data_IF_402379540844
#
_entry.id   IF_402379540844
#
_cell.length_a   1.000
_cell.length_b   1.000
_cell.length_c   1.000
_cell.angle_alpha   90.00
_cell.angle_beta   90.00
_cell.angle_gamma   90.00
#
_symmetry.space_group_name_H-M   'P 1'
#
loop_
_entity.id
_entity.type
_entity.pdbx_description
1 polymer ?
#
# COMPACT_ATOMS: atom_id res chain seq x y z
N UNK A 1 7.40 -2.49 8.94
CA UNK A 1 6.78 -2.01 10.47
C UNK A 1 5.51 -2.79 10.34
N UNK A 2 5.39 -3.58 11.82
CA UNK A 2 4.24 -4.80 11.98
C UNK A 2 3.57 -4.52 13.40
N UNK A 3 3.00 -3.96 13.64
CA UNK A 3 1.99 -3.29 14.63
C UNK A 3 0.74 -4.69 14.69
N UNK A 4 0.44 -5.04 16.31
CA UNK A 4 -1.00 -5.74 16.51
C UNK A 4 -1.42 -4.56 16.98
N UNK A 5 -2.99 -4.14 16.54
CA UNK A 5 -3.64 -3.10 16.99
C UNK A 5 -4.53 -3.74 18.71
N UNK A 6 -4.94 -2.56 19.06
CA UNK A 6 -5.80 -3.17 20.12
C UNK A 6 -6.94 -4.21 20.04
N UNK A 7 -7.54 -3.64 19.08
CA UNK A 7 -8.41 -4.65 18.37
C UNK A 7 -8.20 -5.64 18.02
N UNK A 8 -6.94 -6.19 17.75
CA UNK A 8 -6.24 -7.70 17.76
C UNK A 8 -6.26 -7.65 16.21
N UNK A 9 -6.67 -6.39 15.02
CA UNK A 9 -5.97 -6.51 13.95
C UNK A 9 -4.42 -6.51 13.69
N UNK A 10 -4.37 -6.51 12.56
CA UNK A 10 -2.28 -6.05 11.86
C UNK A 10 -2.45 -5.20 11.06
N UNK A 11 -1.80 -4.58 11.28
CA UNK A 11 -1.05 -3.57 10.63
C UNK A 11 0.55 -3.93 10.39
N UNK A 12 0.53 -3.53 8.87
CA UNK A 12 1.95 -3.89 8.37
C UNK A 12 2.21 -2.52 6.95
N UNK A 13 3.24 -2.09 7.49
CA UNK A 13 3.70 -1.20 6.68
C UNK A 13 4.90 -1.27 5.68
N UNK A 14 5.57 -1.25 4.68
CA UNK A 14 7.00 -1.13 4.13
C UNK A 14 6.81 -0.56 2.75
N UNK A 15 7.89 -0.44 2.74
CA UNK A 15 8.48 -0.13 1.34
C UNK A 15 8.86 -0.76 0.61
N UNK A 16 7.92 -0.99 -0.75
CA UNK A 16 8.39 -1.64 -2.09
C UNK A 16 9.48 -1.54 -3.04
N UNK A 17 10.43 -1.69 -2.71
CA UNK A 17 11.15 -1.13 -4.05
C UNK A 17 11.00 -1.60 -5.21
N UNK A 18 9.88 -1.81 -5.66
CA UNK A 18 9.40 -2.74 -7.01
C UNK A 18 11.11 -3.18 -7.62
N UNK A 19 11.61 -4.21 -7.15
CA UNK A 19 13.06 -4.99 -8.32
C UNK A 19 12.26 -5.36 -9.25
N UNK A 20 12.83 -5.11 -10.11
CA UNK A 20 12.11 -5.57 -11.66
C UNK A 20 12.15 -7.34 -11.45
N UNK A 21 10.95 -7.59 -11.90
CA UNK A 21 10.94 -9.14 -12.19
C UNK A 21 10.23 -9.00 -13.51
N UNK A 22 11.01 -9.88 -14.72
CA UNK A 22 11.15 -9.49 -15.85
C UNK A 22 9.43 -9.66 -16.53
N UNK A 23 9.67 -8.87 -17.98
CA UNK A 23 8.05 -8.99 -18.67
C UNK A 23 8.51 -7.55 -19.38
N UNK A 24 8.01 -8.04 -20.38
CA UNK A 24 8.33 -6.19 -21.56
C UNK A 24 6.98 -5.59 -20.93
N UNK A 25 7.10 -4.20 -20.11
CA UNK A 25 6.49 -3.13 -20.65
C UNK A 25 6.41 -2.00 -19.69
N UNK A 26 5.85 -2.36 -18.75
CA UNK A 26 5.50 -1.73 -17.39
C UNK A 26 6.52 -1.55 -16.13
N UNK A 27 7.35 -0.59 -16.10
CA UNK A 27 8.65 -0.63 -14.86
C UNK A 27 7.80 0.25 -13.88
N UNK A 28 7.47 -0.77 -12.58
CA UNK A 28 6.92 0.63 -11.55
C UNK A 28 7.14 0.75 -10.87
N UNK A 29 7.51 2.55 -10.36
CA UNK A 29 8.51 2.73 -9.41
C UNK A 29 8.19 2.42 -7.91
N UNK A 30 9.34 3.16 -6.97
CA UNK A 30 8.97 2.60 -5.35
C UNK A 30 7.20 3.00 -5.50
N UNK A 31 7.02 2.05 -4.11
CA UNK A 31 5.93 2.65 -3.28
C UNK A 31 6.27 2.04 -1.88
N UNK A 32 4.84 3.04 -1.06
CA UNK A 32 4.36 2.51 0.13
C UNK A 32 3.31 1.80 0.55
N UNK A 33 3.28 0.86 0.66
CA UNK A 33 2.81 0.01 0.67
C UNK A 33 1.96 -0.46 1.89
N UNK A 34 0.59 -0.43 2.72
CA UNK A 34 0.07 -0.77 3.58
C UNK A 34 -0.88 -1.72 3.60
N UNK A 35 -1.01 -2.98 4.39
CA UNK A 35 -1.36 -4.18 4.64
C UNK A 35 -2.69 -3.86 6.25
N UNK A 36 -3.68 -4.05 6.18
CA UNK A 36 -4.49 -4.37 7.23
C UNK A 36 -5.10 -6.17 7.00
N UNK A 37 -4.56 -6.92 8.23
CA UNK A 37 -5.25 -8.10 8.51
C UNK A 37 -6.23 -8.07 9.36
N UNK A 38 -7.70 -8.35 9.21
CA UNK A 38 -8.77 -7.95 9.72
C UNK A 38 -8.75 -9.31 10.66
N UNK A 39 -9.67 -9.20 11.87
CA UNK A 39 -9.81 -10.54 12.88
C UNK A 39 -10.54 -11.90 12.11
N UNK A 40 -11.15 -11.61 11.25
CA UNK A 40 -11.32 -12.79 10.34
C UNK A 40 -10.48 -13.35 9.41
N UNK A 41 -9.58 -12.95 9.38
CA UNK A 41 -8.32 -12.84 8.38
C UNK A 41 -7.89 -12.18 7.20
N UNK A 42 -9.61 -11.59 6.47
CA UNK A 42 -9.78 -11.08 5.70
C UNK A 42 -8.55 -9.83 5.32
N UNK A 43 -8.45 -9.36 4.62
CA UNK A 43 -7.13 -8.49 4.13
C UNK A 43 -7.45 -7.13 3.47
N UNK A 44 -7.12 -5.98 3.80
CA UNK A 44 -6.98 -4.94 2.96
C UNK A 44 -5.90 -4.26 2.37
N UNK A 45 -5.18 -3.92 1.24
CA UNK A 45 -3.99 -3.72 0.67
C UNK A 45 -4.21 -2.30 0.13
N UNK A 46 -3.24 -1.40 0.68
CA UNK A 46 -2.72 0.12 0.20
C UNK A 46 -2.36 0.26 -0.68
N UNK A 47 -1.63 0.57 -1.74
CA UNK A 47 -0.27 1.25 -2.02
C UNK A 47 -0.37 2.58 -2.59
N UNK A 48 0.81 3.30 -1.91
CA UNK A 48 0.75 4.21 -2.37
C UNK A 48 2.46 4.48 -3.66
N UNK A 49 1.72 4.35 -4.90
CA UNK A 49 3.08 4.25 -5.79
C UNK A 49 3.24 6.05 -5.95
N UNK A 50 4.64 5.60 -7.00
CA UNK A 50 5.01 6.71 -7.60
C UNK A 50 5.06 6.32 -9.12
N UNK A 51 4.12 5.87 -9.51
CA UNK A 51 3.68 5.51 -11.05
C UNK A 51 4.43 4.50 -11.55
N UNK A 52 4.47 4.15 -12.84
CA UNK A 52 4.84 3.25 -13.63
C UNK A 52 5.53 4.26 -15.10
N UNK A 53 6.29 3.22 -15.64
CA UNK A 53 7.12 4.19 -17.39
C UNK A 53 6.75 3.05 -17.82
N UNK A 54 5.75 3.20 -18.92
CA UNK A 54 5.60 2.35 -19.97
C UNK A 54 5.57 2.94 -21.43
N UNK A 55 5.45 2.68 -22.81
CA UNK A 55 4.58 3.58 -23.77
C UNK A 55 3.40 4.19 -23.69
N UNK A 56 3.47 5.24 -23.42
CA UNK A 56 1.75 5.93 -23.83
C UNK A 56 1.67 6.57 -21.51
N UNK A 57 2.97 6.51 -21.04
CA UNK A 57 2.69 7.36 -19.85
C UNK A 57 2.72 8.64 -19.91
N UNK A 58 1.52 9.47 -18.97
CA UNK A 58 1.48 10.69 -18.93
C UNK A 58 2.79 11.58 -18.02
N UNK A 59 3.72 11.00 -17.64
CA UNK A 59 5.01 11.42 -17.48
C UNK A 59 5.94 10.82 -16.40
N UNK A 60 6.80 11.51 -16.06
CA UNK A 60 8.13 10.60 -15.16
C UNK A 60 7.16 9.78 -13.77
N UNK A 61 8.17 9.29 -13.08
CA UNK A 61 7.75 8.63 -11.91
C UNK A 61 7.81 10.19 -11.01
N UNK A 62 7.01 9.93 -9.97
CA UNK A 62 7.45 10.84 -8.72
C UNK A 62 8.31 10.68 -8.01
N UNK A 63 9.10 11.63 -7.39
CA UNK A 63 10.91 11.49 -6.62
C UNK A 63 9.96 10.46 -5.30
N UNK A 64 9.05 10.16 -4.85
CA UNK A 64 8.45 9.48 -3.77
C UNK A 64 7.09 9.14 -3.73
N UNK A 65 6.76 8.33 -2.79
CA UNK A 65 5.31 7.93 -2.97
C UNK A 65 4.69 8.80 -2.48
N UNK A 66 3.23 9.57 -3.08
CA UNK A 66 2.54 10.87 -3.05
C UNK A 66 1.97 10.75 -1.49
N UNK A 67 1.97 9.62 -0.59
CA UNK A 67 1.39 9.73 0.73
C UNK A 67 2.64 9.00 1.72
N UNK A 68 2.34 9.59 3.11
CA UNK A 68 3.61 8.88 4.08
C UNK A 68 3.05 8.10 4.81
N UNK A 69 3.63 7.35 5.85
CA UNK A 69 3.08 6.24 6.67
C UNK A 69 2.31 6.49 7.43
N UNK A 70 2.04 7.70 8.14
CA UNK A 70 1.25 8.62 8.91
C UNK A 70 -0.08 8.72 8.02
N UNK A 71 -0.80 8.68 7.48
CA UNK A 71 -1.74 8.74 6.02
C UNK A 71 -2.08 7.30 6.06
N UNK A 72 -1.17 6.44 5.35
CA UNK A 72 -1.67 5.43 5.17
C UNK A 72 -2.15 4.60 6.25
N UNK A 73 -1.23 4.87 7.54
CA UNK A 73 -2.16 4.25 9.08
C UNK A 73 -3.22 4.29 9.89
N UNK A 74 -3.12 6.17 9.15
CA UNK A 74 -4.84 6.52 9.58
C UNK A 74 -5.80 6.52 8.50
N UNK A 75 -5.65 6.21 7.05
CA UNK A 75 -6.24 5.34 6.59
C UNK A 75 -6.85 4.05 7.09
N UNK A 76 -5.76 3.07 7.00
CA UNK A 76 -5.85 1.57 7.28
C UNK A 76 -6.78 1.84 9.21
N UNK A 77 -6.27 2.53 9.52
CA UNK A 77 -7.17 2.52 11.26
C UNK A 77 -8.25 2.74 11.38
N UNK A 78 -8.78 3.66 10.64
CA UNK A 78 -9.96 4.23 10.45
C UNK A 78 -11.42 3.70 10.57
N UNK A 79 -12.30 3.87 11.61
CA UNK A 79 -13.76 3.08 11.64
C UNK A 79 -14.48 2.67 10.43
N UNK A 80 -14.11 3.26 9.34
CA UNK A 80 -15.06 3.19 8.50
C UNK A 80 -14.16 1.74 6.90
N UNK A 81 -12.86 1.31 7.56
CA UNK A 81 -12.22 0.06 6.86
C UNK A 81 -13.13 -0.96 7.96
N UNK A 82 -13.47 -1.43 9.10
CA UNK A 82 -14.15 -2.25 9.52
C UNK A 82 -14.60 -3.24 8.62
N UNK A 83 -14.79 -4.31 8.34
CA UNK A 83 -15.42 -5.66 7.91
C UNK A 83 -17.28 -5.10 8.64
N UNK A 84 -17.54 -4.86 6.73
CA UNK A 84 -19.21 -4.38 7.38
C UNK A 84 -19.51 -6.03 8.12
N UNK A 85 -20.35 -5.91 9.13
CA UNK A 85 -21.15 -6.88 10.06
C UNK A 85 -21.97 -7.55 9.16
N UNK A 86 -21.78 -9.19 8.70
CA UNK A 86 -22.65 -9.62 8.18
C UNK A 86 -24.29 -9.86 8.76
#
# INVERSE_FOLDING_TARGET
MREVLPDGRVLTLWNDAKRFRGGDEVRWGPELTGELVQRDGSQILVRSSTGFESTGTQGPLLPAPPVSREHLRALLTSPQVLPKTP
#
